data_IF_198488757526
#
_entry.id   IF_198488757526
#
_cell.length_a   1.000
_cell.length_b   1.000
_cell.length_c   1.000
_cell.angle_alpha   90.00
_cell.angle_beta   90.00
_cell.angle_gamma   90.00
#
_symmetry.space_group_name_H-M   'P 1'
#
loop_
_entity.id
_entity.type
_entity.pdbx_description
1 polymer ?
#
# COMPACT_ATOMS: atom_id res chain seq x y z
N UNK A 1 38.30 -6.79 -5.39
CA UNK A 1 39.00 -8.07 -5.58
C UNK A 1 39.72 -8.14 -6.44
N UNK A 2 39.96 -7.04 -7.61
CA UNK A 2 40.51 -7.03 -8.80
C UNK A 2 42.32 -6.81 -7.77
N UNK A 3 42.15 -5.77 -7.23
CA UNK A 3 43.84 -5.37 -6.55
C UNK A 3 44.24 -6.58 -5.77
N UNK A 4 43.15 -7.07 -4.92
CA UNK A 4 44.17 -8.24 -4.14
C UNK A 4 44.30 -9.75 -5.05
N UNK A 5 43.75 -9.83 -5.55
CA UNK A 5 44.14 -10.80 -6.76
C UNK A 5 45.49 -10.31 -7.25
N UNK A 6 45.64 -9.18 -7.77
CA UNK A 6 46.52 -8.98 -8.45
C UNK A 6 47.84 -8.51 -7.45
N UNK A 7 48.04 -8.40 -6.44
CA UNK A 7 49.14 -8.49 -5.13
C UNK A 7 49.22 -10.07 -4.94
N UNK A 8 48.31 -11.06 -5.20
CA UNK A 8 48.73 -12.00 -4.86
C UNK A 8 49.72 -12.91 -6.08
N UNK A 9 49.17 -12.54 -7.05
CA UNK A 9 49.57 -12.85 -8.16
C UNK A 9 50.92 -12.30 -8.66
N UNK A 10 51.28 -11.16 -8.50
CA UNK A 10 52.67 -10.54 -8.36
C UNK A 10 53.49 -11.31 -6.82
N UNK A 11 52.99 -12.33 -6.08
CA UNK A 11 53.74 -12.42 -5.31
C UNK A 11 53.90 -14.57 -5.57
N UNK A 12 52.80 -14.67 -5.92
CA UNK A 12 52.70 -16.34 -5.71
C UNK A 12 53.37 -16.95 -7.17
N UNK A 13 52.84 -16.26 -8.31
CA UNK A 13 53.36 -16.45 -9.65
C UNK A 13 54.71 -15.70 -10.23
N UNK A 14 54.91 -14.44 -9.92
CA UNK A 14 55.88 -13.93 -10.43
C UNK A 14 57.03 -13.31 -9.59
N UNK A 15 56.82 -14.20 -8.02
CA UNK A 15 57.55 -14.02 -7.27
C UNK A 15 58.44 -12.76 -6.69
N UNK A 16 57.96 -11.64 -6.82
CA UNK A 16 58.48 -10.25 -6.47
C UNK A 16 58.35 -10.34 -5.03
N UNK A 17 59.33 -9.55 -4.30
CA UNK A 17 59.47 -8.91 -3.08
C UNK A 17 58.42 -7.99 -2.47
N UNK A 18 57.94 -7.72 -1.48
CA UNK A 18 56.99 -7.34 -0.47
C UNK A 18 56.82 -5.76 -1.56
N UNK A 19 58.08 -5.15 -1.26
CA UNK A 19 58.64 -4.06 -1.53
C UNK A 19 58.54 -3.57 -2.66
N UNK A 20 58.53 -4.50 -3.88
CA UNK A 20 58.80 -4.32 -5.06
C UNK A 20 56.90 -4.34 -5.34
N UNK A 21 56.12 -4.71 -4.94
CA UNK A 21 54.95 -5.30 -5.18
C UNK A 21 54.20 -3.89 -4.66
N UNK A 22 54.77 -3.14 -3.40
CA UNK A 22 54.19 -1.86 -2.82
C UNK A 22 54.47 -1.00 -3.75
N UNK A 23 55.50 -0.59 -4.55
CA UNK A 23 56.07 -0.22 -5.45
C UNK A 23 54.46 0.32 -6.33
N UNK A 24 54.95 -1.24 -7.11
CA UNK A 24 54.17 -1.24 -8.39
C UNK A 24 52.61 -0.70 -8.15
N UNK A 25 51.94 -1.08 -6.77
CA UNK A 25 50.75 -0.93 -6.50
C UNK A 25 50.02 0.39 -6.00
N UNK A 26 50.85 0.74 -5.40
CA UNK A 26 50.33 2.11 -4.68
C UNK A 26 50.17 1.96 -3.42
N UNK A 27 50.10 0.57 -2.82
CA UNK A 27 49.77 0.01 -1.16
C UNK A 27 51.00 0.02 -0.23
N UNK A 28 50.76 0.03 0.85
CA UNK A 28 51.62 0.56 1.95
C UNK A 28 52.31 -1.22 2.05
N UNK A 29 53.34 -0.89 2.57
CA UNK A 29 54.08 -2.49 2.82
C UNK A 29 52.96 -3.70 3.96
N UNK A 30 52.92 -2.61 4.80
CA UNK A 30 51.69 -3.37 5.54
C UNK A 30 50.59 -3.95 5.39
N UNK A 31 49.87 -2.95 4.50
CA UNK A 31 48.27 -3.16 3.09
C UNK A 31 48.92 -4.65 2.33
N UNK A 32 49.86 -4.75 2.01
CA UNK A 32 50.79 -6.14 0.91
C UNK A 32 50.47 -7.20 1.93
N UNK A 33 51.65 -7.08 2.92
CA UNK A 33 51.61 -8.33 3.78
C UNK A 33 50.43 -8.19 4.42
N UNK A 34 49.69 -7.75 4.72
CA UNK A 34 47.83 -8.66 5.51
C UNK A 34 46.99 -9.11 4.50
N UNK A 35 47.58 -8.51 3.22
CA UNK A 35 46.71 -8.77 1.98
C UNK A 35 46.70 -10.50 1.48
N UNK A 36 48.64 -10.56 1.61
CA UNK A 36 48.82 -12.11 1.71
C UNK A 36 48.72 -12.72 2.55
N UNK A 37 48.21 -12.39 3.82
CA UNK A 37 48.01 -13.44 4.93
C UNK A 37 46.16 -13.54 4.62
N UNK A 38 45.67 -12.63 4.20
CA UNK A 38 43.95 -12.78 4.30
C UNK A 38 43.72 -14.29 3.56
N UNK A 39 42.57 -15.25 4.04
CA UNK A 39 41.89 -16.04 3.08
C UNK A 39 41.64 -15.84 1.76
N UNK A 40 42.00 -16.86 0.75
CA UNK A 40 41.61 -16.19 -0.25
C UNK A 40 40.19 -15.70 -1.11
N UNK A 41 39.35 -16.00 -0.07
CA UNK A 41 38.08 -16.00 -0.76
C UNK A 41 37.34 -14.44 -0.10
N UNK A 42 38.16 -13.68 0.66
CA UNK A 42 37.12 -12.53 1.57
C UNK A 42 37.58 -11.31 1.41
N UNK A 43 37.43 -10.43 1.15
CA UNK A 43 37.62 -8.81 0.61
C UNK A 43 37.39 -8.44 2.09
N UNK A 44 38.94 -7.41 2.55
CA UNK A 44 38.93 -7.23 3.52
C UNK A 44 37.94 -6.25 4.07
N UNK A 45 36.87 -6.39 4.60
CA UNK A 45 36.06 -5.27 5.35
C UNK A 45 36.60 -4.45 6.52
N UNK A 46 36.96 -3.30 5.94
CA UNK A 46 36.78 -2.00 7.19
C UNK A 46 35.82 -2.51 7.95
N UNK A 47 35.80 -2.73 9.46
CA UNK A 47 35.25 -2.98 10.71
C UNK A 47 35.66 -2.28 11.69
N UNK A 48 35.08 -1.11 12.00
CA UNK A 48 35.08 0.02 12.80
C UNK A 48 34.77 -0.72 14.07
N UNK A 49 35.39 -0.71 15.34
CA UNK A 49 34.87 -0.54 16.67
C UNK A 49 33.86 0.17 16.57
N UNK A 50 33.10 0.06 17.49
CA UNK A 50 31.71 0.63 17.73
C UNK A 50 32.00 1.26 19.55
N UNK A 51 32.94 2.21 19.57
CA UNK A 51 33.08 2.96 20.96
C UNK A 51 31.84 3.10 21.52
N UNK A 52 31.94 3.65 22.82
CA UNK A 52 31.47 4.06 23.89
C UNK A 52 30.55 5.14 22.90
N UNK A 53 29.43 5.77 22.89
CA UNK A 53 28.76 6.92 22.45
C UNK A 53 27.97 7.64 23.87
N UNK A 54 27.65 8.78 23.44
CA UNK A 54 26.77 9.29 24.19
C UNK A 54 25.45 8.71 24.96
N UNK A 55 24.71 7.97 23.78
CA UNK A 55 23.75 6.99 24.19
C UNK A 55 23.63 5.90 24.99
N UNK A 56 24.97 5.52 24.73
CA UNK A 56 25.30 3.70 25.30
C UNK A 56 24.98 3.91 26.59
N UNK A 57 24.99 5.14 27.42
CA UNK A 57 24.67 4.76 29.23
C UNK A 57 22.74 4.73 28.96
N UNK A 58 22.28 5.12 27.72
CA UNK A 58 20.53 5.36 28.09
C UNK A 58 19.98 3.81 27.61
N UNK A 59 21.07 3.36 26.40
CA UNK A 59 20.97 2.06 25.78
C UNK A 59 19.72 0.98 26.08
N UNK A 60 19.84 0.96 27.73
CA UNK A 60 18.66 -0.04 28.27
C UNK A 60 17.35 0.59 28.41
N UNK A 61 17.47 1.96 28.72
CA UNK A 61 16.23 2.29 29.17
C UNK A 61 15.07 2.43 27.68
N UNK A 62 15.94 2.69 26.77
CA UNK A 62 15.76 3.26 25.10
C UNK A 62 15.02 1.72 24.96
N UNK A 63 15.64 0.30 25.11
CA UNK A 63 15.25 -0.69 24.80
C UNK A 63 14.41 -1.45 25.42
N UNK A 64 13.95 -1.14 26.86
CA UNK A 64 12.23 -1.02 27.86
C UNK A 64 11.53 -0.59 27.08
N UNK A 65 11.62 0.90 26.60
CA UNK A 65 10.62 1.66 26.23
C UNK A 65 10.28 1.15 24.48
N UNK A 66 11.07 0.93 23.83
CA UNK A 66 11.02 0.22 22.21
C UNK A 66 10.01 -1.20 22.68
N UNK A 67 10.47 -2.00 23.85
CA UNK A 67 9.72 -3.16 23.94
C UNK A 67 8.11 -2.57 24.51
N UNK A 68 8.19 -1.93 25.44
CA UNK A 68 7.15 -1.62 25.88
C UNK A 68 6.03 -0.66 25.07
N UNK A 69 6.44 -0.57 23.92
CA UNK A 69 5.81 0.40 23.02
C UNK A 69 5.56 -1.17 22.07
N UNK A 70 6.06 -1.83 21.48
CA UNK A 70 5.68 -2.97 20.33
C UNK A 70 4.29 -3.66 20.80
N UNK A 71 4.07 -3.36 22.27
CA UNK A 71 2.64 -4.07 22.66
C UNK A 71 1.46 -2.66 22.52
N UNK A 72 1.37 -1.88 22.29
CA UNK A 72 0.77 -1.01 21.86
C UNK A 72 0.28 -0.71 20.32
N UNK A 73 -1.06 -0.83 20.36
CA UNK A 73 -1.55 -0.75 19.21
C UNK A 73 -0.77 0.91 18.69
N UNK A 74 -0.95 0.45 17.46
CA UNK A 74 0.40 1.92 16.25
C UNK A 74 0.08 3.24 16.56
N UNK A 75 -1.11 3.48 17.40
CA UNK A 75 -1.46 4.95 17.33
C UNK A 75 -0.89 5.39 18.76
N UNK A 76 -1.00 4.32 19.48
CA UNK A 76 -0.42 4.75 20.81
C UNK A 76 0.36 4.51 21.47
N UNK A 77 1.89 4.43 20.24
CA UNK A 77 3.06 4.07 20.47
C UNK A 77 4.12 5.32 20.36
N UNK A 78 4.90 5.58 21.27
CA UNK A 78 5.69 6.61 21.72
C UNK A 78 6.25 7.14 20.60
N UNK A 79 6.59 8.21 19.82
CA UNK A 79 7.19 8.67 18.96
C UNK A 79 9.00 9.08 19.04
N UNK A 80 9.61 9.03 18.02
CA UNK A 80 11.04 8.92 18.19
C UNK A 80 11.49 10.18 19.05
N UNK A 81 10.76 11.43 18.69
CA UNK A 81 10.76 13.05 19.83
C UNK A 81 10.26 12.51 20.92
N UNK A 82 8.95 12.17 21.45
CA UNK A 82 8.56 11.88 22.40
C UNK A 82 9.78 10.68 23.58
N UNK A 83 10.08 9.76 22.70
CA UNK A 83 11.51 9.13 23.73
C UNK A 83 12.62 9.77 23.90
N UNK A 84 12.90 10.83 22.43
CA UNK A 84 13.99 11.58 22.85
C UNK A 84 13.67 12.32 24.01
N UNK A 85 12.58 13.32 24.06
CA UNK A 85 12.46 14.13 25.64
C UNK A 85 12.19 13.34 26.64
N UNK A 86 12.17 11.95 26.71
CA UNK A 86 12.01 11.52 27.78
C UNK A 86 13.43 10.81 28.24
N UNK A 87 14.69 10.77 27.43
CA UNK A 87 15.74 10.66 27.23
C UNK A 87 16.63 12.21 28.00
N UNK A 88 16.43 13.25 27.44
CA UNK A 88 16.50 14.12 27.57
C UNK A 88 16.61 14.88 29.08
N UNK A 89 15.44 14.76 29.69
CA UNK A 89 14.68 14.69 31.58
C UNK A 89 15.73 13.72 32.10
N UNK A 90 16.32 12.98 31.91
CA UNK A 90 17.17 11.65 32.17
C UNK A 90 18.37 12.03 32.43
N UNK A 91 18.46 13.29 31.59
CA UNK A 91 20.02 13.62 31.43
C UNK A 91 21.01 13.50 30.21
N UNK A 92 20.52 13.10 29.24
CA UNK A 92 21.24 12.59 27.71
C UNK A 92 21.44 13.96 26.98
N UNK A 93 22.67 14.09 26.37
CA UNK A 93 22.59 15.52 25.58
C UNK A 93 23.47 15.03 24.23
N UNK A 94 22.86 13.76 23.89
CA UNK A 94 23.36 13.57 22.76
C UNK A 94 21.86 14.10 21.81
N UNK A 95 22.40 13.64 20.18
CA UNK A 95 21.14 14.29 19.18
C UNK A 95 20.17 13.35 18.87
N UNK A 96 19.01 13.67 18.32
CA UNK A 96 17.98 13.00 17.69
C UNK A 96 18.54 11.71 16.53
N UNK A 97 19.76 12.60 16.06
CA UNK A 97 19.89 11.17 14.48
C UNK A 97 20.48 10.12 15.10
N UNK A 98 21.29 9.88 16.63
CA UNK A 98 21.79 8.83 17.27
C UNK A 98 20.93 8.22 17.79
N UNK A 99 20.09 8.23 18.50
CA UNK A 99 18.82 7.99 19.08
C UNK A 99 18.23 7.43 17.95
N UNK A 100 17.66 7.97 16.48
CA UNK A 100 16.94 7.16 15.61
C UNK A 100 17.68 6.58 14.80
N UNK A 101 18.81 6.02 14.53
CA UNK A 101 20.17 5.39 14.00
C UNK A 101 19.85 3.74 15.23
N UNK A 102 20.38 4.11 16.66
CA UNK A 102 19.56 3.36 17.23
C UNK A 102 18.44 2.48 17.22
N UNK A 103 17.40 3.36 17.22
CA UNK A 103 16.02 2.82 16.77
C UNK A 103 15.69 1.93 15.86
N UNK A 104 16.41 2.47 14.71
CA UNK A 104 15.98 1.53 13.54
C UNK A 104 16.92 0.31 13.54
N UNK A 105 18.23 0.56 14.21
CA UNK A 105 19.02 -0.60 13.90
C UNK A 105 18.92 -1.61 15.00
N UNK A 106 17.64 -1.47 16.17
CA UNK A 106 17.00 -2.30 17.12
C UNK A 106 16.06 -3.16 16.28
N UNK A 107 15.25 -1.94 15.83
CA UNK A 107 13.66 -2.57 15.16
C UNK A 107 14.78 -3.30 13.83
N UNK A 108 15.33 -3.65 13.12
CA UNK A 108 16.04 -4.56 12.15
C UNK A 108 16.62 -5.80 13.04
N UNK A 109 17.23 -5.76 14.29
CA UNK A 109 17.63 -6.62 15.07
C UNK A 109 15.83 -7.81 15.51
N UNK A 110 15.36 -6.80 15.94
CA UNK A 110 13.68 -7.76 16.95
C UNK A 110 13.08 -7.59 15.32
N UNK A 111 12.81 -7.26 14.43
CA UNK A 111 12.78 -7.57 13.16
C UNK A 111 13.01 -8.60 12.60
N UNK A 112 14.05 -10.26 12.77
CA UNK A 112 14.13 -11.13 12.41
C UNK A 112 13.19 -11.93 12.77
N UNK A 113 11.99 -11.73 13.50
CA UNK A 113 10.83 -12.47 13.06
C UNK A 113 10.94 -12.39 12.12
N UNK A 114 10.57 -13.53 11.17
CA UNK A 114 10.36 -13.39 9.82
C UNK A 114 9.46 -12.24 9.46
N UNK A 115 10.34 -11.31 8.91
CA UNK A 115 9.53 -10.40 7.82
C UNK A 115 9.30 -11.12 6.88
N UNK A 116 7.57 -10.83 7.20
CA UNK A 116 6.63 -11.59 5.94
C UNK A 116 7.16 -11.02 4.85
N UNK A 117 7.97 -11.89 3.79
CA UNK A 117 8.39 -11.87 2.65
C UNK A 117 6.90 -11.99 1.84
N UNK A 118 6.51 -10.00 1.33
CA UNK A 118 5.74 -9.85 0.38
C UNK A 118 6.21 -10.23 -1.09
N UNK A 119 5.04 -11.17 -2.08
CA UNK A 119 5.33 -11.08 -3.19
C UNK A 119 4.31 -9.82 -3.80
N UNK A 120 5.18 -8.74 -4.41
CA UNK A 120 4.82 -7.58 -5.16
C UNK A 120 3.88 -8.91 -6.42
N UNK A 121 2.58 -8.29 -5.95
CA UNK A 121 1.54 -8.97 -7.29
C UNK A 121 1.84 -7.92 -8.34
N UNK A 122 1.94 -8.35 -9.19
CA UNK A 122 1.90 -7.69 -11.06
C UNK A 122 0.74 -8.32 -11.29
N UNK A 123 0.04 -7.14 -12.56
CA UNK A 123 -0.92 -7.35 -12.77
C UNK A 123 -0.94 -6.93 -14.78
N UNK A 124 -1.65 -7.73 -14.94
CA UNK A 124 -1.57 -8.16 -16.77
C UNK A 124 -2.81 -6.37 -17.31
N UNK A 125 -2.59 -5.59 -18.37
CA UNK A 125 -3.93 -4.66 -18.37
C UNK A 125 -5.24 -5.44 -18.32
N UNK A 126 -6.05 -4.84 -18.38
CA UNK A 126 -7.21 -5.73 -18.10
C UNK A 126 -7.62 -7.13 -17.37
N UNK A 127 -6.21 -7.42 -16.32
CA UNK A 127 -6.59 -8.20 -15.38
C UNK A 127 -7.73 -8.57 -14.04
N UNK A 128 -7.23 -7.18 -13.84
CA UNK A 128 -8.23 -7.20 -12.69
C UNK A 128 -8.70 -5.57 -11.61
N UNK A 129 -9.38 -5.53 -11.59
CA UNK A 129 -9.84 -4.24 -10.62
C UNK A 129 -10.07 -5.01 -8.64
N UNK A 130 -10.01 -3.66 -7.90
CA UNK A 130 -9.77 -3.87 -6.72
C UNK A 130 -11.28 -2.91 -6.19
N UNK A 131 -11.89 -3.34 -5.39
CA UNK A 131 -13.45 -2.64 -4.52
C UNK A 131 -13.12 -2.16 -3.31
N UNK A 132 -13.19 -1.10 -3.08
CA UNK A 132 -13.34 -0.78 -1.59
C UNK A 132 -14.61 -0.26 -0.94
N UNK A 133 -14.64 -0.50 0.44
CA UNK A 133 -15.44 0.69 1.14
C UNK A 133 -14.69 1.80 2.31
N UNK A 134 -15.04 2.64 1.96
CA UNK A 134 -14.68 4.00 3.09
C UNK A 134 -15.50 4.30 3.64
N UNK A 135 -15.39 4.80 5.71
CA UNK A 135 -16.18 6.25 5.41
C UNK A 135 -15.12 7.48 5.37
N UNK A 136 -15.71 8.48 5.15
CA UNK A 136 -15.28 9.83 5.27
C UNK A 136 -16.78 10.80 5.49
N UNK A 137 -16.40 11.77 6.32
CA UNK A 137 -16.72 13.14 7.03
C UNK A 137 -16.99 14.70 6.44
N UNK A 138 -18.46 14.72 5.89
CA UNK A 138 -18.34 16.20 5.34
C UNK A 138 -19.94 16.72 5.57
N UNK A 139 -19.24 17.75 4.92
CA UNK A 139 -20.73 18.84 5.73
C UNK A 139 -21.62 19.13 3.70
N UNK A 140 -22.53 18.15 3.46
CA UNK A 140 -23.31 18.31 2.33
C UNK A 140 -24.56 18.69 3.11
N UNK A 141 -24.91 19.61 1.60
CA UNK A 141 -26.36 20.67 2.48
C UNK A 141 -26.67 21.09 3.99
N UNK A 142 -25.64 21.27 4.04
CA UNK A 142 -25.97 21.81 5.62
C UNK A 142 -25.61 21.25 6.61
N UNK A 143 -25.99 19.70 6.37
CA UNK A 143 -25.71 18.44 7.29
C UNK A 143 -25.00 17.51 7.27
N UNK A 144 -23.90 17.75 8.44
CA UNK A 144 -22.99 16.89 8.63
C UNK A 144 -23.39 15.24 8.62
N UNK A 145 -22.02 14.55 7.06
CA UNK A 145 -22.63 13.19 6.81
C UNK A 145 -20.91 12.37 7.14
N UNK A 146 -21.70 11.48 7.47
CA UNK A 146 -20.52 10.09 7.62
C UNK A 146 -21.14 9.10 6.31
N UNK A 147 -20.32 9.71 5.50
CA UNK A 147 -20.75 9.07 3.97
C UNK A 147 -19.95 7.79 3.50
N UNK A 148 -20.83 6.51 2.89
CA UNK A 148 -20.01 5.80 2.64
C UNK A 148 -19.14 6.01 0.76
N UNK A 149 -18.38 5.86 0.78
CA UNK A 149 -17.35 5.79 -0.32
C UNK A 149 -16.98 4.54 -1.14
N UNK A 150 -17.62 4.47 -2.14
CA UNK A 150 -17.00 3.24 -3.05
C UNK A 150 -15.89 3.73 -3.68
N UNK A 151 -14.40 2.91 -3.37
CA UNK A 151 -13.14 3.31 -4.42
C UNK A 151 -13.32 1.99 -5.14
N UNK A 152 -13.33 2.01 -6.63
CA UNK A 152 -12.97 0.61 -7.64
C UNK A 152 -11.50 1.14 -8.40
N UNK A 153 -10.77 0.81 -8.37
CA UNK A 153 -9.63 1.43 -8.99
C UNK A 153 -9.04 0.14 -9.98
N UNK A 154 -8.40 0.25 -10.83
CA UNK A 154 -8.14 -0.75 -11.83
C UNK A 154 -6.49 -1.42 -11.42
N UNK A 155 -6.07 -2.18 -11.29
CA UNK A 155 -5.21 -3.03 -10.97
C UNK A 155 -3.44 -2.43 -11.58
N UNK A 156 -4.10 -2.75 -12.90
CA UNK A 156 -2.76 -2.67 -13.82
C UNK A 156 -2.23 -1.08 -14.25
N UNK A 157 -3.12 -0.17 -14.99
CA UNK A 157 -3.27 1.46 -14.93
C UNK A 157 -3.13 2.39 -13.73
N UNK A 158 -3.30 1.40 -12.48
CA UNK A 158 -3.80 2.50 -10.98
C UNK A 158 -4.67 3.43 -11.39
N UNK A 159 -5.46 3.53 -12.44
CA UNK A 159 -6.90 4.39 -12.67
C UNK A 159 -7.88 4.05 -11.60
N UNK A 160 -8.58 4.86 -11.00
CA UNK A 160 -9.41 5.00 -9.75
C UNK A 160 -10.40 5.79 -10.09
N UNK A 161 -11.42 5.18 -9.46
CA UNK A 161 -13.10 6.38 -9.33
C UNK A 161 -13.46 6.15 -8.03
N UNK A 162 -13.99 7.22 -7.62
CA UNK A 162 -14.84 7.34 -6.36
C UNK A 162 -16.52 7.86 -5.85
N UNK A 163 -16.97 7.36 -5.17
CA UNK A 163 -18.09 7.81 -5.86
C UNK A 163 -18.56 7.94 -3.98
N UNK A 164 -19.48 8.70 -3.56
CA UNK A 164 -20.34 9.35 -2.11
C UNK A 164 -21.28 8.51 -2.13
N UNK A 165 -22.13 8.12 -1.19
CA UNK A 165 -23.34 7.62 -0.96
C UNK A 165 -23.34 7.97 0.82
N UNK A 166 -24.90 7.87 0.97
CA UNK A 166 -25.59 7.92 2.49
C UNK A 166 -25.51 6.67 3.05
N UNK A 167 -25.01 5.48 2.12
CA UNK A 167 -24.67 4.24 3.03
C UNK A 167 -24.38 2.91 1.95
N UNK A 168 -23.59 1.99 2.24
CA UNK A 168 -23.23 0.26 1.82
C UNK A 168 -24.34 -0.43 1.41
N UNK A 169 -25.59 0.15 0.82
CA UNK A 169 -27.10 -0.93 0.26
C UNK A 169 -26.35 -1.50 -0.47
N UNK A 170 -26.85 -2.42 -1.46
CA UNK A 170 -26.66 -3.02 -2.40
C UNK A 170 -27.36 -1.96 -3.74
N UNK A 171 -28.41 -1.38 -3.56
CA UNK A 171 -28.26 -0.27 -4.25
C UNK A 171 -27.54 0.46 -5.01
N UNK A 172 -26.59 1.08 -3.58
CA UNK A 172 -25.32 1.56 -3.62
C UNK A 172 -24.11 1.33 -4.61
N UNK A 173 -23.89 -0.34 -3.96
CA UNK A 173 -23.16 -1.32 -4.40
C UNK A 173 -22.97 -1.66 -6.00
N UNK A 174 -24.03 -1.70 -6.54
CA UNK A 174 -24.68 -1.55 -7.97
C UNK A 174 -24.72 -0.25 -8.63
N UNK A 175 -24.74 0.70 -8.01
CA UNK A 175 -24.52 2.08 -8.79
C UNK A 175 -23.17 2.28 -8.74
N UNK A 176 -22.50 1.62 -7.99
CA UNK A 176 -20.79 2.08 -7.29
C UNK A 176 -19.77 1.20 -8.83
N UNK A 177 -20.30 0.22 -8.97
CA UNK A 177 -19.84 -0.38 -10.60
C UNK A 177 -20.14 0.03 -11.58
N UNK A 178 -21.55 0.31 -11.86
CA UNK A 178 -21.74 0.97 -12.95
C UNK A 178 -21.19 2.25 -13.02
N UNK A 179 -20.98 3.04 -12.23
CA UNK A 179 -20.61 4.61 -12.79
C UNK A 179 -19.20 4.20 -12.77
N UNK A 180 -18.57 3.23 -12.24
CA UNK A 180 -16.97 3.33 -11.79
C UNK A 180 -16.74 2.73 -13.18
N UNK A 181 -17.42 1.61 -14.15
CA UNK A 181 -16.89 0.54 -15.33
C UNK A 181 -17.05 1.90 -16.45
N UNK A 182 -18.34 2.68 -16.15
CA UNK A 182 -18.39 3.80 -17.38
C UNK A 182 -17.39 5.07 -17.18
N UNK A 183 -17.03 5.42 -16.37
CA UNK A 183 -15.91 6.02 -16.58
C UNK A 183 -14.46 5.76 -16.60
N UNK A 184 -14.21 4.32 -16.15
CA UNK A 184 -12.69 3.59 -16.62
C UNK A 184 -13.05 3.31 -17.66
N UNK A 185 -14.00 2.98 -18.46
CA UNK A 185 -14.27 2.82 -20.22
C UNK A 185 -14.45 1.44 -20.28
N UNK A 186 -14.85 0.68 -19.18
CA UNK A 186 -15.21 -1.08 -19.62
C UNK A 186 -14.80 -2.01 -18.61
N UNK A 187 -15.01 -2.98 -18.20
CA UNK A 187 -14.81 -4.26 -17.05
C UNK A 187 -13.50 -4.99 -17.24
N UNK A 188 -13.06 -4.89 -16.33
CA UNK A 188 -12.03 -6.08 -16.15
C UNK A 188 -11.72 -7.15 -16.01
N UNK A 189 -11.10 -8.37 -16.06
CA UNK A 189 -11.90 -10.03 -16.20
C UNK A 189 -12.18 -10.71 -14.49
N UNK A 190 -11.35 -9.48 -13.64
CA UNK A 190 -11.37 -9.65 -12.13
C UNK A 190 -11.63 -8.82 -10.88
N UNK A 191 -12.83 -9.22 -10.56
CA UNK A 191 -12.58 -8.04 -9.26
C UNK A 191 -12.05 -8.68 -7.91
N UNK A 192 -11.47 -7.95 -6.98
CA UNK A 192 -10.88 -8.20 -6.19
C UNK A 192 -11.67 -7.65 -4.95
N UNK A 193 -12.31 -8.21 -4.18
CA UNK A 193 -13.17 -7.21 -2.55
C UNK A 193 -12.50 -7.80 -1.26
N UNK A 194 -13.15 -7.59 -0.49
CA UNK A 194 -13.08 -7.67 0.83
C UNK A 194 -14.48 -8.46 0.89
N UNK A 195 -14.42 -9.27 2.18
CA UNK A 195 -15.40 -10.23 3.04
C UNK A 195 -16.80 -9.57 3.76
N UNK A 196 -17.43 -8.36 2.65
CA UNK A 196 -18.43 -7.30 3.10
C UNK A 196 -19.42 -8.21 2.15
N UNK A 197 -20.48 -7.87 3.53
CA UNK A 197 -21.99 -8.33 3.52
C UNK A 197 -22.48 -8.31 2.67
N UNK A 198 -22.61 -7.59 1.63
CA UNK A 198 -23.28 -6.92 0.52
C UNK A 198 -22.94 -7.80 -0.90
N UNK A 199 -21.70 -8.77 -0.85
CA UNK A 199 -21.04 -9.54 -1.50
C UNK A 199 -20.77 -11.13 -1.07
N UNK A 200 -20.65 -11.08 -0.14
CA UNK A 200 -20.69 -12.05 0.61
C UNK A 200 -21.68 -12.71 1.61
N UNK A 201 -22.76 -13.54 1.78
CA UNK A 201 -23.37 -13.77 2.79
C UNK A 201 -23.03 -14.72 3.41
N UNK A 202 -22.10 -15.67 3.35
CA UNK A 202 -21.40 -16.39 5.02
C UNK A 202 -19.85 -16.93 3.92
N UNK A 203 -19.47 -16.47 5.14
CA UNK A 203 -17.76 -17.34 4.95
C UNK A 203 -17.59 -18.62 5.82
N UNK A 204 -17.58 -19.51 4.80
CA UNK A 204 -17.01 -20.87 4.64
C UNK A 204 -15.45 -21.09 5.37
N UNK A 205 -15.76 -22.38 5.85
CA UNK A 205 -14.09 -23.02 6.34
C UNK A 205 -12.90 -22.63 5.56
N UNK A 206 -12.06 -22.67 4.99
CA UNK A 206 -10.97 -22.22 3.95
C UNK A 206 -11.18 -20.98 2.92
N UNK A 207 -11.35 -21.47 1.74
CA UNK A 207 -11.82 -20.90 0.16
C UNK A 207 -13.11 -20.52 0.07
N UNK A 208 -13.83 -21.51 0.76
CA UNK A 208 -15.04 -21.40 0.25
C UNK A 208 -15.94 -19.75 0.75
N UNK A 209 -16.86 -19.43 0.13
CA UNK A 209 -17.83 -18.41 0.17
C UNK A 209 -19.12 -18.47 -0.55
N UNK A 210 -20.39 -18.36 0.37
CA UNK A 210 -21.84 -18.30 0.02
C UNK A 210 -21.87 -17.09 -0.63
N UNK A 211 -21.49 -16.84 -1.78
CA UNK A 211 -21.72 -15.54 -2.69
C UNK A 211 -23.01 -15.07 -2.52
N UNK A 212 -23.52 -13.32 -2.49
CA UNK A 212 -24.90 -13.23 -2.31
C UNK A 212 -25.46 -13.26 -3.57
N UNK A 213 -26.25 -13.54 -4.04
CA UNK A 213 -26.78 -14.01 -5.45
C UNK A 213 -27.36 -12.71 -6.51
N UNK A 214 -27.46 -11.76 -5.86
CA UNK A 214 -27.92 -10.34 -6.86
C UNK A 214 -26.36 -9.64 -6.94
N UNK A 215 -25.80 -10.02 -6.39
CA UNK A 215 -23.70 -9.75 -6.35
C UNK A 215 -23.41 -10.80 -7.31
N UNK A 216 -23.85 -11.89 -7.16
CA UNK A 216 -23.30 -12.86 -8.41
C UNK A 216 -23.94 -12.21 -9.76
N UNK A 217 -25.24 -12.18 -9.77
CA UNK A 217 -26.26 -11.52 -10.80
C UNK A 217 -25.40 -10.23 -11.57
N UNK A 218 -24.82 -9.47 -10.97
CA UNK A 218 -24.14 -8.28 -11.60
C UNK A 218 -22.53 -8.94 -12.01
N UNK A 219 -21.88 -10.04 -11.37
CA UNK A 219 -20.71 -10.33 -11.60
C UNK A 219 -21.21 -11.27 -12.98
N UNK A 220 -22.54 -11.31 -13.44
CA UNK A 220 -22.55 -12.47 -14.67
C UNK A 220 -22.89 -11.18 -15.52
N UNK A 221 -23.59 -10.64 -15.17
CA UNK A 221 -23.97 -9.32 -15.93
C UNK A 221 -22.89 -7.63 -16.68
N UNK A 222 -21.80 -8.05 -15.87
CA UNK A 222 -20.94 -7.65 -16.12
C UNK A 222 -19.21 -8.34 -16.40
N UNK A 223 -19.45 -9.93 -16.79
CA UNK A 223 -18.80 -10.72 -16.93
C UNK A 223 -17.25 -10.71 -16.24
N UNK A 224 -17.79 -10.22 -14.90
CA UNK A 224 -16.16 -10.74 -14.25
C UNK A 224 -16.07 -11.44 -13.18
N UNK A 225 -15.03 -12.15 -13.01
CA UNK A 225 -15.30 -13.06 -11.90
C UNK A 225 -14.72 -12.53 -10.58
N UNK A 226 -15.20 -12.62 -9.15
CA UNK A 226 -14.93 -12.22 -7.77
C UNK A 226 -14.05 -13.24 -7.17
N UNK A 227 -12.75 -12.38 -6.87
CA UNK A 227 -11.92 -13.32 -5.81
C UNK A 227 -12.15 -12.54 -4.76
N UNK A 228 -11.99 -13.01 -3.27
CA UNK A 228 -12.36 -12.69 -2.12
C UNK A 228 -10.91 -12.53 -1.46
N UNK A 229 -10.64 -11.51 -0.93
CA UNK A 229 -9.00 -11.99 0.16
C UNK A 229 -9.20 -12.44 1.35
N UNK A 230 -8.46 -13.35 2.05
CA UNK A 230 -8.47 -14.44 2.85
C UNK A 230 -8.68 -13.48 3.91
N UNK A 231 -9.17 -14.22 4.87
CA UNK A 231 -9.33 -13.26 6.19
C UNK A 231 -8.48 -12.77 6.93
N UNK A 232 -8.12 -11.62 7.33
CA UNK A 232 -6.94 -11.11 7.98
C UNK A 232 -5.77 -10.80 7.17
N UNK A 233 -5.80 -10.85 5.69
CA UNK A 233 -4.67 -10.95 4.93
C UNK A 233 -4.31 -9.66 3.98
N UNK A 234 -5.05 -8.77 4.74
CA UNK A 234 -4.61 -7.31 4.07
C UNK A 234 -3.08 -7.14 3.46
N UNK A 235 -2.02 -7.81 3.52
CA UNK A 235 -1.13 -7.69 2.60
C UNK A 235 -1.50 -8.36 0.94
N UNK A 236 -2.80 -8.67 1.05
CA UNK A 236 -3.06 -9.20 -0.63
C UNK A 236 -3.41 -7.45 -1.01
N UNK A 237 -4.01 -6.75 -0.24
CA UNK A 237 -3.82 -5.76 -1.17
C UNK A 237 -2.76 -4.64 -1.25
N UNK A 238 -1.52 -5.06 -0.70
CA UNK A 238 -0.64 -3.85 -0.20
C UNK A 238 0.06 -3.35 -1.16
N UNK A 239 0.53 -3.59 -2.27
CA UNK A 239 0.86 -2.68 -3.03
C UNK A 239 0.05 -1.52 -3.56
N UNK A 240 -1.20 -1.55 -3.62
CA UNK A 240 -2.10 -0.71 -4.08
C UNK A 240 -2.53 0.04 -3.32
N UNK A 241 -3.00 0.31 -1.92
CA UNK A 241 -3.05 0.66 -0.86
C UNK A 241 -2.87 1.58 -0.17
N UNK A 242 -0.80 1.84 -0.91
CA UNK A 242 -0.15 2.97 0.22
C UNK A 242 0.02 4.29 -1.30
N UNK A 243 -0.09 4.11 -2.32
CA UNK A 243 -0.54 5.28 -3.41
C UNK A 243 -1.92 5.72 -3.49
N UNK A 244 -2.89 4.76 -3.30
CA UNK A 244 -4.36 5.38 -2.91
C UNK A 244 -4.58 5.97 -1.53
N UNK A 245 -3.57 5.71 -0.40
CA UNK A 245 -4.26 5.68 0.81
C UNK A 245 -3.83 7.49 0.46
N UNK A 246 -2.77 7.79 -0.38
CA UNK A 246 -1.96 9.40 -0.33
C UNK A 246 -3.02 10.20 -1.20
N UNK A 247 -3.58 9.75 -2.66
CA UNK A 247 -4.40 10.55 -3.29
C UNK A 247 -5.51 10.49 -2.87
N UNK A 248 -6.15 9.41 -1.83
CA UNK A 248 -7.55 9.70 -1.27
C UNK A 248 -7.13 10.72 -0.58
N UNK A 249 -6.41 10.58 0.67
CA UNK A 249 -6.07 12.16 1.61
C UNK A 249 -6.28 13.51 0.81
N UNK A 250 -5.37 13.80 -0.20
CA UNK A 250 -5.87 14.64 -0.87
C UNK A 250 -7.16 15.34 -1.78
N UNK A 251 -7.78 14.24 -2.05
CA UNK A 251 -8.88 14.48 -2.23
C UNK A 251 -10.16 14.91 -1.90
N UNK A 252 -9.69 14.43 -0.30
CA UNK A 252 -10.99 14.94 1.20
C UNK A 252 -10.58 16.29 1.66
N UNK A 253 -9.06 16.23 1.70
CA UNK A 253 -8.60 17.68 2.41
C UNK A 253 -9.22 19.14 1.39
N UNK A 254 -9.14 18.50 0.39
CA UNK A 254 -9.56 19.94 -0.82
C UNK A 254 -10.99 19.84 -1.00
N UNK A 255 -11.69 18.60 -0.78
CA UNK A 255 -13.24 18.65 -0.52
C UNK A 255 -13.45 19.27 0.21
N UNK A 256 -13.09 19.14 1.74
CA UNK A 256 -13.60 19.93 3.13
C UNK A 256 -13.22 21.38 2.93
N UNK A 257 -12.33 22.05 1.90
CA UNK A 257 -12.54 23.14 1.73
C UNK A 257 -13.57 23.88 0.91
N UNK A 258 -14.43 23.06 0.15
CA UNK A 258 -15.68 23.38 -0.92
C UNK A 258 -16.97 23.37 0.12
N UNK A 259 -17.85 23.90 -0.32
CA UNK A 259 -19.39 23.45 -0.08
C UNK A 259 -20.02 22.59 -1.50
N UNK A 260 -20.42 21.99 -0.54
CA UNK A 260 -21.84 20.64 -1.89
C UNK A 260 -23.20 21.38 -1.04
N UNK A 261 -24.25 21.25 -2.27
CA UNK A 261 -25.58 21.31 -1.89
C UNK A 261 -26.46 20.11 -1.76
N UNK A 262 -25.61 19.04 -2.42
CA UNK A 262 -26.11 17.58 -2.29
C UNK A 262 -24.70 16.49 -2.58
N UNK A 263 -25.09 15.34 -2.85
CA UNK A 263 -24.43 13.84 -3.11
C UNK A 263 -24.27 14.04 -4.59
N UNK A 264 -24.90 14.65 -5.25
CA UNK A 264 -24.75 14.94 -6.77
C UNK A 264 -23.53 15.70 -7.13
N UNK A 265 -23.92 16.87 -6.61
CA UNK A 265 -22.76 18.05 -6.73
C UNK A 265 -21.17 17.10 -6.12
N UNK A 266 -21.46 16.80 -5.27
CA UNK A 266 -20.09 16.19 -4.67
C UNK A 266 -20.06 15.10 -5.81
N UNK A 267 -20.49 14.24 -6.15
CA UNK A 267 -19.60 13.33 -6.66
C UNK A 267 -19.61 13.66 -8.73
N UNK A 268 -19.83 14.71 -8.85
CA UNK A 268 -19.79 15.86 -10.32
C UNK A 268 -18.55 16.14 -10.10
N UNK A 269 -18.15 16.93 -8.92
CA UNK A 269 -16.85 17.20 -8.58
C UNK A 269 -15.40 16.25 -8.11
N UNK A 270 -15.81 15.19 -7.43
CA UNK A 270 -15.43 13.84 -7.17
C UNK A 270 -14.70 13.12 -8.48
N UNK A 271 -15.86 13.11 -9.86
CA UNK A 271 -15.55 12.83 -10.85
C UNK A 271 -14.66 13.31 -11.99
N UNK A 272 -14.33 14.96 -11.45
CA UNK A 272 -13.38 15.86 -12.59
C UNK A 272 -12.27 15.73 -11.36
N UNK A 273 -12.00 15.85 -10.17
CA UNK A 273 -10.95 15.18 -9.70
C UNK A 273 -10.49 13.75 -9.86
N UNK A 274 -11.14 13.06 -10.30
CA UNK A 274 -10.24 11.80 -10.36
C UNK A 274 -9.81 11.42 -11.49
N UNK A 275 -10.31 12.41 -12.40
CA UNK A 275 -9.44 12.33 -14.40
C UNK A 275 -8.60 13.68 -14.12
N UNK A 276 -8.43 14.71 -13.31
CA UNK A 276 -7.24 15.79 -12.88
C UNK A 276 -6.08 15.08 -12.39
N UNK A 277 -6.46 13.80 -11.04
CA UNK A 277 -4.98 13.30 -10.29
C UNK A 277 -5.07 12.20 -11.50
N UNK A 278 -5.82 11.48 -12.19
CA UNK A 278 -5.11 10.76 -13.38
C UNK A 278 -3.91 11.12 -14.18
N UNK A 279 -4.27 12.46 -14.95
CA UNK A 279 -3.34 13.15 -15.85
C UNK A 279 -2.52 13.78 -14.43
N UNK A 280 -2.29 14.10 -13.38
CA UNK A 280 -1.17 14.69 -12.68
C UNK A 280 -0.19 13.67 -12.31
N UNK A 281 -0.80 12.38 -12.30
CA UNK A 281 -0.02 11.42 -11.45
C UNK A 281 0.92 10.48 -12.57
N UNK A 282 1.92 10.32 -12.36
CA UNK A 282 3.21 9.46 -13.13
C UNK A 282 2.63 8.07 -12.46
N UNK A 283 2.69 6.82 -12.97
CA UNK A 283 3.00 5.72 -12.94
C UNK A 283 3.90 5.10 -11.94
N UNK A 284 3.60 4.69 -10.91
CA UNK A 284 4.26 3.81 -10.46
C UNK A 284 5.22 3.18 -10.34
N UNK A 285 5.38 2.16 -11.18
CA UNK A 285 6.32 0.89 -11.90
C UNK A 285 6.52 1.97 -13.64
N UNK A 286 6.09 2.50 -14.35
CA UNK A 286 5.73 3.26 -15.40
C UNK A 286 5.81 4.77 -15.32
N UNK A 287 7.20 5.44 -14.94
CA UNK A 287 7.03 6.36 -14.67
C UNK A 287 6.98 7.62 -15.78
N UNK A 288 7.46 7.57 -16.70
CA UNK A 288 7.52 7.63 -18.27
C UNK A 288 5.84 8.08 -18.67
N UNK A 289 5.07 7.36 -17.86
CA UNK A 289 3.33 7.35 -18.09
C UNK A 289 2.93 8.23 -17.12
N UNK A 290 1.57 8.83 -17.27
CA UNK A 290 0.50 8.95 -16.53
C UNK A 290 0.01 7.68 -15.97
N UNK A 291 -1.21 8.34 -15.35
CA UNK A 291 -2.12 7.07 -14.66
C UNK A 291 -3.56 7.05 -16.11
N UNK A 292 -3.37 8.44 -16.87
CA UNK A 292 -4.26 8.41 -17.61
C UNK A 292 -3.66 7.99 -19.28
N UNK A 293 -2.96 8.24 -19.50
CA UNK A 293 -2.38 7.35 -20.63
C UNK A 293 -1.86 6.07 -20.61
N UNK A 294 -1.82 5.63 -18.73
CA UNK A 294 -2.12 4.05 -18.65
C UNK A 294 -3.49 3.25 -18.90
N UNK A 295 -4.29 4.12 -18.30
CA UNK A 295 -6.16 3.73 -18.69
C UNK A 295 -6.33 3.60 -20.24
N UNK A 296 -5.40 4.98 -21.27
CA UNK A 296 -5.96 4.56 -22.71
C UNK A 296 -5.39 3.31 -23.09
N UNK A 297 -4.42 2.86 -22.48
CA UNK A 297 -3.57 1.25 -22.89
C UNK A 297 -4.65 0.35 -22.24
N UNK A 298 -5.12 0.43 -21.32
CA UNK A 298 -5.98 -0.77 -20.37
C UNK A 298 -7.36 -0.81 -21.13
N UNK A 299 -7.62 0.02 -21.55
CA UNK A 299 -9.09 -0.03 -21.84
C UNK A 299 -8.92 -0.64 -23.32
N UNK A 300 -8.17 -1.10 -23.88
CA UNK A 300 -8.28 -1.57 -25.25
C UNK A 300 -8.07 -3.64 -25.04
N UNK A 301 -8.27 -3.52 -23.44
CA UNK A 301 -8.06 -5.11 -22.74
C UNK A 301 -8.87 -4.97 -21.97
N UNK A 302 -10.19 -3.97 -22.09
CA UNK A 302 -11.07 -4.35 -21.24
C UNK A 302 -12.33 -4.61 -21.70
N UNK A 303 -13.38 -5.50 -20.99
CA UNK A 303 -14.74 -5.38 -21.57
C UNK A 303 -15.62 -4.74 -21.79
N UNK A 304 -16.54 -4.29 -23.29
CA UNK A 304 -16.82 -3.26 -23.42
C UNK A 304 -18.20 -3.28 -22.19
N UNK A 305 -18.29 -1.65 -21.82
CA UNK A 305 -19.75 -2.33 -20.81
C UNK A 305 -20.79 -2.42 -21.57
N UNK A 306 -21.44 -3.15 -20.80
CA UNK A 306 -23.08 -3.55 -20.99
C UNK A 306 -24.15 -2.32 -20.43
N UNK A 307 -25.65 -2.44 -20.72
CA UNK A 307 -26.43 -1.49 -20.62
C UNK A 307 -26.32 -1.84 -18.43
N UNK A 308 -26.43 -0.29 -18.06
CA UNK A 308 -26.56 -0.37 -16.46
C UNK A 308 -27.09 -1.70 -15.83
N UNK A 309 -26.21 -2.20 -14.68
CA UNK A 309 -27.31 -3.72 -14.10
C UNK A 309 -28.34 -2.50 -13.51
N UNK A 310 -29.59 -3.10 -13.47
CA UNK A 310 -30.39 -3.12 -12.69
C UNK A 310 -30.14 -3.48 -11.37
N UNK A 311 -30.30 -1.99 -10.67
CA UNK A 311 -29.69 -1.77 -8.79
C UNK A 311 -30.34 -2.18 -7.81
N UNK A 312 -31.78 -2.65 -8.48
CA UNK A 312 -32.62 -2.28 -7.56
C UNK A 312 -32.99 -3.70 -6.13
N UNK A 313 -33.54 -3.50 -4.69
CA UNK A 313 -33.69 -4.39 -3.95
C UNK A 313 -35.07 -4.71 -4.09
N UNK A 314 -35.95 -6.08 -4.15
CA UNK A 314 -36.82 -6.67 -3.75
C UNK A 314 -37.25 -7.16 -2.60
N UNK A 315 -38.58 -6.47 -2.17
CA UNK A 315 -39.11 -6.64 -0.66
C UNK A 315 -40.53 -6.97 -0.98
N UNK A 316 -40.29 -8.14 -0.84
CA UNK A 316 -42.53 -9.33 -0.77
C UNK A 316 -43.13 -8.36 -0.10
N UNK A 317 -44.12 -7.58 -0.62
CA UNK A 317 -45.53 -7.19 -0.08
C UNK A 317 -46.85 -7.98 -0.53
N UNK A 318 -47.60 -7.96 0.92
CA UNK A 318 -48.79 -8.18 0.94
C UNK A 318 -49.47 -7.11 0.01
N UNK A 319 -50.19 -7.82 -1.19
CA UNK A 319 -50.70 -7.10 -1.72
C UNK A 319 -52.53 -6.93 -1.19
N UNK A 320 -52.91 -5.85 -0.98
CA UNK A 320 -54.34 -6.13 -0.56
C UNK A 320 -55.45 -6.67 -1.74
N UNK A 321 -56.53 -7.07 -1.56
CA UNK A 321 -57.53 -7.40 -2.22
C UNK A 321 -58.19 -6.32 -3.08
N UNK A 322 -57.72 -4.86 -2.93
CA UNK A 322 -57.82 -4.02 -4.05
C UNK A 322 -56.72 -3.67 -5.15
N UNK A 323 -55.67 -4.72 -5.05
CA UNK A 323 -54.51 -4.50 -5.93
C UNK A 323 -53.37 -3.21 -5.05
N UNK A 324 -53.44 -2.70 -4.04
CA UNK A 324 -52.34 -2.08 -3.49
C UNK A 324 -51.53 -2.83 -2.77
N UNK A 325 -50.49 -1.90 -2.76
CA UNK A 325 -49.07 -2.01 -2.26
C UNK A 325 -48.89 -1.26 -1.03
N UNK A 326 -48.73 -1.62 0.85
CA UNK A 326 -48.24 -0.24 1.38
C UNK A 326 -47.09 -0.79 1.38
N UNK A 327 -45.93 0.63 1.21
CA UNK A 327 -44.55 0.60 1.03
C UNK A 327 -44.13 1.43 2.46
N UNK A 328 -44.10 0.35 3.57
CA UNK A 328 -43.66 1.09 5.14
C UNK A 328 -41.97 2.01 4.50
#
# INVERSE_FOLDING_TARGET
MEMIGKVRRMKLREQLSNSEIAKRTGLSRNTVKKWLKAPGDQAPKYKRQRGFTKLSAFEGVLVQALKADSHRPKHARRSARALLSQLQAQGYRGGYSRLTDFIRAWRAQEGKAASKAYVPLSFELGEAFQFDWSEEGLLIGGVYHHMQVSHLKLCASRAFWVVAYPSQGHEMLFDAHTRSFAALGGVACRGIYDNMKTAVDKVKKGKGRIVNARFNALCSHYLFEPDFCNVASGWEKGVVEKNVQDSRRRIWIEAGTKRFGSFVELNAWLAERCRSIWAETAHPEHKQFTLAEMLDLEREHLMSMPQPFDGYVENPARVSSTCLVNVA
#
